data_IF_840685902831
#
_entry.id   IF_840685902831
#
_cell.length_a   1.000
_cell.length_b   1.000
_cell.length_c   1.000
_cell.angle_alpha   90.00
_cell.angle_beta   90.00
_cell.angle_gamma   90.00
#
_symmetry.space_group_name_H-M   'P 1'
#
loop_
_entity.id
_entity.type
_entity.pdbx_description
1 polymer ?
#
# COMPACT_ATOMS: atom_id res chain seq x y z
N UNK A 1 15.49 -24.69 -0.55
CA UNK A 1 16.32 -24.27 0.79
C UNK A 1 15.82 -24.11 1.75
N UNK A 2 15.84 -25.26 2.38
CA UNK A 2 14.95 -25.11 3.90
C UNK A 2 15.23 -23.89 4.91
N UNK A 3 13.94 -23.09 5.51
CA UNK A 3 13.71 -22.43 6.05
C UNK A 3 14.88 -22.24 7.44
N UNK A 4 15.28 -23.28 8.00
CA UNK A 4 16.10 -23.93 9.12
C UNK A 4 17.39 -23.58 8.64
N UNK A 5 17.64 -22.99 7.65
CA UNK A 5 19.23 -23.06 7.19
C UNK A 5 19.36 -21.68 7.49
N UNK A 6 18.97 -20.47 7.07
CA UNK A 6 18.98 -19.31 7.41
C UNK A 6 19.13 -18.60 8.85
N UNK A 7 18.84 -19.21 9.95
CA UNK A 7 18.09 -18.63 11.15
C UNK A 7 20.19 -19.32 12.31
N UNK A 8 21.16 -19.01 11.47
CA UNK A 8 22.43 -19.23 12.29
C UNK A 8 23.27 -18.10 12.59
N UNK A 9 22.81 -16.66 13.26
CA UNK A 9 24.05 -16.22 14.03
C UNK A 9 23.42 -14.74 14.97
N UNK A 10 21.93 -14.86 14.99
CA UNK A 10 21.51 -13.96 16.21
C UNK A 10 20.14 -14.88 16.28
N UNK A 11 19.48 -14.81 17.88
CA UNK A 11 17.72 -15.37 17.82
C UNK A 11 17.45 -14.07 17.43
N UNK A 12 16.37 -14.67 16.08
CA UNK A 12 15.65 -13.30 16.03
C UNK A 12 14.64 -13.09 17.14
N UNK A 13 14.68 -12.03 17.18
CA UNK A 13 13.65 -11.05 18.39
C UNK A 13 11.92 -11.52 17.96
N UNK A 14 11.29 -12.28 18.58
CA UNK A 14 10.20 -12.45 18.62
C UNK A 14 9.07 -12.11 19.29
N UNK A 15 7.95 -11.59 19.16
CA UNK A 15 7.02 -11.30 19.87
C UNK A 15 5.45 -11.15 19.42
N UNK A 16 4.26 -11.34 19.94
CA UNK A 16 2.84 -11.28 19.53
C UNK A 16 2.16 -10.15 19.88
N UNK A 17 1.79 -9.46 18.85
CA UNK A 17 1.01 -7.95 19.10
C UNK A 17 -0.73 -8.26 18.24
N UNK A 18 -1.39 -8.02 19.34
CA UNK A 18 -2.83 -8.23 19.24
C UNK A 18 -3.31 -9.65 18.07
N UNK A 19 -2.58 -10.82 18.33
CA UNK A 19 -2.32 -12.13 17.80
C UNK A 19 -1.87 -12.36 16.22
N UNK A 20 -1.08 -10.67 15.83
CA UNK A 20 0.13 -11.06 14.77
C UNK A 20 1.72 -11.35 15.67
N UNK A 21 1.57 -12.27 14.65
CA UNK A 21 3.28 -13.00 14.89
C UNK A 21 4.36 -11.89 14.67
N UNK A 22 5.44 -11.38 15.45
CA UNK A 22 6.13 -10.16 14.71
C UNK A 22 7.67 -11.15 14.62
N UNK A 23 8.23 -10.62 13.74
CA UNK A 23 9.76 -11.73 14.00
C UNK A 23 11.06 -11.03 12.95
N UNK A 24 11.50 -10.52 13.78
CA UNK A 24 12.58 -8.92 13.56
C UNK A 24 13.94 -9.94 13.58
N UNK A 25 14.13 -10.30 12.13
CA UNK A 25 15.35 -11.38 11.58
C UNK A 25 16.41 -10.54 11.35
N UNK A 26 16.48 -9.38 11.18
CA UNK A 26 18.25 -8.06 11.18
C UNK A 26 17.45 -6.98 11.39
N UNK A 27 18.23 -6.50 12.43
CA UNK A 27 17.95 -4.93 13.42
C UNK A 27 17.51 -4.09 13.29
N UNK A 28 16.53 -3.51 13.33
CA UNK A 28 16.14 -1.89 12.41
C UNK A 28 17.13 -1.45 12.56
N UNK A 29 17.20 -0.54 11.24
CA UNK A 29 18.17 0.29 11.18
C UNK A 29 17.87 1.52 12.13
N UNK A 30 18.23 2.64 11.99
CA UNK A 30 17.97 4.19 12.39
C UNK A 30 17.45 4.76 13.76
N UNK A 31 17.28 3.38 14.18
CA UNK A 31 16.62 3.77 15.69
C UNK A 31 15.64 3.60 15.88
N UNK A 32 14.63 3.41 14.33
CA UNK A 32 13.21 3.44 14.44
C UNK A 32 12.49 1.67 15.87
N UNK A 33 11.52 2.37 16.06
CA UNK A 33 10.49 1.44 17.30
C UNK A 33 9.71 0.84 16.40
N UNK A 34 9.43 -0.56 15.99
CA UNK A 34 8.61 -1.23 15.87
C UNK A 34 7.62 -1.58 16.68
N UNK A 35 7.36 -1.32 18.12
CA UNK A 35 6.34 -1.01 18.76
C UNK A 35 5.83 0.08 18.79
N UNK A 36 6.59 1.24 18.37
CA UNK A 36 5.73 2.16 18.61
C UNK A 36 4.83 2.69 17.00
N UNK A 37 5.68 2.24 16.15
CA UNK A 37 5.10 1.53 14.68
C UNK A 37 3.51 0.73 15.09
N UNK A 38 3.48 -0.15 15.72
CA UNK A 38 2.20 -0.96 15.82
C UNK A 38 1.43 -0.53 16.39
N UNK A 39 2.05 0.33 18.15
CA UNK A 39 0.96 0.72 18.75
C UNK A 39 0.25 1.85 17.96
N UNK A 40 0.62 2.83 16.95
CA UNK A 40 0.17 3.89 15.72
C UNK A 40 -0.74 3.08 14.87
N UNK A 41 -0.35 2.14 14.34
CA UNK A 41 -1.58 1.78 13.92
C UNK A 41 -2.65 0.61 13.95
N UNK A 42 -2.49 0.17 15.44
CA UNK A 42 -3.66 0.15 16.77
C UNK A 42 -4.56 0.95 16.65
N UNK A 43 -4.14 2.47 17.03
CA UNK A 43 -4.73 3.35 17.24
C UNK A 43 -5.30 3.78 16.69
N UNK A 44 -4.87 3.77 15.06
CA UNK A 44 -5.73 4.36 13.67
C UNK A 44 -6.87 3.64 13.27
N UNK A 45 -6.37 2.25 13.22
CA UNK A 45 -6.77 0.87 12.32
C UNK A 45 -7.69 0.22 13.39
N UNK A 46 -8.90 0.43 12.65
CA UNK A 46 -9.99 -0.81 13.70
C UNK A 46 -9.30 -2.08 13.36
N UNK A 47 -9.43 -2.81 14.42
CA UNK A 47 -8.67 -4.01 14.61
C UNK A 47 -9.13 -5.58 13.40
N UNK A 48 -10.72 -5.13 13.33
CA UNK A 48 -11.38 -6.48 12.19
C UNK A 48 -10.47 -6.02 10.89
N UNK A 49 -9.62 -5.04 10.52
CA UNK A 49 -9.21 -4.61 9.67
C UNK A 49 -7.66 -5.20 9.84
N UNK A 50 -7.44 -5.54 10.63
CA UNK A 50 -5.75 -6.06 10.69
C UNK A 50 -5.90 -7.81 10.85
N UNK A 51 -7.37 -8.58 10.54
CA UNK A 51 -7.91 -9.87 10.94
C UNK A 51 -6.95 -11.03 9.67
N UNK A 52 -6.51 -10.29 8.64
CA UNK A 52 -5.87 -10.89 7.57
C UNK A 52 -4.32 -10.97 7.72
N UNK A 53 -4.05 -10.21 8.84
CA UNK A 53 -2.75 -10.17 8.80
C UNK A 53 -2.17 -10.97 10.51
N UNK A 54 -1.31 -12.77 9.96
CA UNK A 54 -0.84 -13.55 10.81
C UNK A 54 0.35 -12.70 11.53
N UNK A 55 1.17 -12.33 10.71
CA UNK A 55 3.15 -12.06 10.65
C UNK A 55 3.31 -11.33 9.88
N UNK A 56 4.11 -10.79 10.74
CA UNK A 56 5.05 -9.15 10.19
C UNK A 56 6.66 -9.60 10.49
N UNK A 57 7.40 -10.01 9.07
CA UNK A 57 8.70 -10.31 9.20
C UNK A 57 9.50 -8.85 8.57
N UNK A 58 10.41 -8.60 9.96
CA UNK A 58 11.20 -7.77 9.82
C UNK A 58 12.69 -8.23 9.49
N UNK A 59 12.84 -7.61 7.98
CA UNK A 59 14.43 -8.12 7.94
C UNK A 59 15.29 -7.98 6.15
N UNK A 60 16.15 -9.08 6.30
CA UNK A 60 16.39 -8.52 4.69
C UNK A 60 16.12 -9.75 3.93
N UNK A 61 15.34 -9.46 2.39
CA UNK A 61 14.72 -10.25 2.01
C UNK A 61 15.01 -10.13 0.43
N UNK A 62 15.75 -11.43 -0.58
CA UNK A 62 15.99 -10.83 -1.71
C UNK A 62 15.11 -10.51 -2.76
N UNK A 63 13.87 -11.20 -2.13
CA UNK A 63 12.34 -10.72 -3.59
C UNK A 63 11.85 -9.55 -3.37
N UNK A 64 12.42 -8.68 -2.05
CA UNK A 64 12.21 -7.60 -2.12
C UNK A 64 13.14 -6.61 -2.76
N UNK A 65 14.46 -7.07 -2.51
CA UNK A 65 15.43 -6.21 -3.51
C UNK A 65 15.33 -6.54 -4.71
N UNK A 66 15.05 -7.78 -5.39
CA UNK A 66 14.54 -8.04 -6.86
C UNK A 66 13.45 -7.40 -7.49
N UNK A 67 12.60 -7.22 -6.86
CA UNK A 67 11.41 -6.26 -7.21
C UNK A 67 11.34 -4.61 -6.70
N UNK A 68 12.47 -4.32 -6.73
CA UNK A 68 12.96 -2.64 -5.69
C UNK A 68 11.73 -2.21 -4.84
N UNK A 69 11.34 -2.91 -3.88
CA UNK A 69 9.74 -2.62 -2.86
C UNK A 69 11.07 -2.38 -1.57
N UNK A 70 9.94 -1.66 -0.56
CA UNK A 70 10.37 -2.07 0.64
C UNK A 70 9.25 -2.87 1.86
N UNK A 71 8.63 -3.19 1.43
CA UNK A 71 7.00 -3.96 2.15
C UNK A 71 6.59 -4.41 0.80
N UNK A 72 5.85 -5.96 1.19
CA UNK A 72 5.11 -7.06 0.47
C UNK A 72 4.45 -7.74 1.60
N UNK A 73 3.22 -7.60 1.12
CA UNK A 73 2.17 -8.58 1.79
C UNK A 73 1.92 -9.34 1.17
N UNK A 74 2.16 -10.98 1.24
CA UNK A 74 2.31 -12.37 1.06
C UNK A 74 1.37 -13.41 1.64
N UNK A 75 0.19 -14.14 1.32
CA UNK A 75 -0.21 -15.00 2.24
C UNK A 75 -0.59 -14.85 3.68
N UNK A 76 -1.32 -13.54 3.97
CA UNK A 76 -1.53 -13.15 5.01
C UNK A 76 -0.10 -12.62 6.17
N UNK A 77 0.73 -12.50 5.31
CA UNK A 77 2.58 -12.34 6.13
C UNK A 77 3.12 -10.84 5.33
N UNK A 78 2.98 -10.23 6.29
CA UNK A 78 3.65 -8.63 5.87
C UNK A 78 5.06 -9.00 5.96
N UNK A 79 6.40 -8.78 4.72
CA UNK A 79 7.48 -8.85 4.85
C UNK A 79 7.88 -7.39 4.69
N UNK A 80 8.50 -6.69 5.26
CA UNK A 80 9.52 -5.19 5.52
C UNK A 80 10.61 -5.28 5.87
N UNK A 81 11.59 -3.97 4.75
CA UNK A 81 12.72 -4.20 5.53
C UNK A 81 13.12 -3.59 6.70
N UNK A 82 14.52 -4.45 6.91
CA UNK A 82 14.57 -3.31 7.84
C UNK A 82 15.70 -2.12 8.25
N UNK A 83 16.01 -1.91 6.67
CA UNK A 83 16.36 -0.27 6.22
C UNK A 83 15.41 0.41 6.56
N UNK A 84 15.06 1.15 7.06
CA UNK A 84 14.09 2.21 7.35
C UNK A 84 14.69 3.39 7.39
N UNK A 85 14.41 4.31 6.99
CA UNK A 85 14.75 5.98 7.03
C UNK A 85 13.96 6.62 8.60
N UNK A 86 13.04 6.28 8.61
CA UNK A 86 12.08 6.69 9.85
C UNK A 86 11.46 5.76 10.47
N UNK A 87 10.40 6.45 11.31
CA UNK A 87 9.07 5.57 12.45
C UNK A 87 7.86 5.76 11.25
N UNK A 88 8.33 6.62 10.51
CA UNK A 88 6.87 7.01 9.64
C UNK A 88 6.62 6.28 8.01
N UNK A 89 8.51 5.94 7.76
CA UNK A 89 8.35 5.80 6.42
C UNK A 89 8.27 3.99 6.55
N UNK A 90 8.27 3.23 8.05
CA UNK A 90 7.96 2.21 8.44
C UNK A 90 6.38 1.83 8.50
N UNK A 91 5.82 2.92 9.32
CA UNK A 91 4.40 3.27 9.32
C UNK A 91 3.72 3.04 8.14
N UNK A 92 4.14 3.98 7.11
CA UNK A 92 3.38 4.18 6.21
C UNK A 92 3.69 2.91 4.55
N UNK A 93 4.87 2.35 5.08
CA UNK A 93 4.99 0.73 4.69
C UNK A 93 3.67 -0.59 5.14
N UNK A 94 3.81 -0.18 6.65
CA UNK A 94 3.36 -1.51 7.00
C UNK A 94 1.42 -0.57 7.02
N UNK A 95 1.15 0.17 6.92
CA UNK A 95 -0.34 0.09 6.63
C UNK A 95 -0.83 0.21 5.05
N UNK A 96 0.19 0.28 4.22
CA UNK A 96 0.18 -0.01 2.88
C UNK A 96 0.04 -1.25 2.41
N UNK A 97 0.75 -2.18 3.25
CA UNK A 97 0.64 -3.92 3.04
C UNK A 97 -0.41 -4.32 3.39
N UNK A 98 -1.02 -3.79 5.07
CA UNK A 98 -2.56 -4.00 5.82
C UNK A 98 -3.15 -3.74 4.80
N UNK A 99 -3.58 -2.44 4.01
CA UNK A 99 -4.17 -2.13 2.56
C UNK A 99 -4.43 -3.68 1.83
N UNK A 100 -3.44 -3.81 1.19
CA UNK A 100 -3.38 -5.03 0.17
C UNK A 100 -4.36 -6.44 1.26
N UNK A 101 -3.52 -6.51 2.22
CA UNK A 101 -4.69 -7.57 3.16
C UNK A 101 -6.12 -7.02 3.48
N UNK A 102 -5.93 -6.22 3.67
CA UNK A 102 -7.72 -5.62 3.85
C UNK A 102 -8.41 -5.86 2.36
N UNK A 103 -7.92 -6.15 1.27
CA UNK A 103 -8.59 -5.60 0.03
C UNK A 103 -8.75 -7.23 -0.34
N UNK A 104 -8.06 -7.94 -0.05
CA UNK A 104 -7.92 -9.85 0.00
C UNK A 104 -9.21 -10.11 0.49
N UNK A 105 -9.92 -9.21 1.88
CA UNK A 105 -10.93 -9.92 2.49
C UNK A 105 -12.40 -9.00 2.12
N UNK A 106 -11.81 -7.52 1.11
CA UNK A 106 -13.08 -7.02 0.96
C UNK A 106 -13.68 -6.44 -0.52
N UNK A 107 -12.66 -7.34 -1.27
CA UNK A 107 -12.74 -7.29 -2.82
C UNK A 107 -14.17 -7.04 -3.49
N UNK A 108 -14.81 -8.21 -3.07
CA UNK A 108 -16.38 -7.90 -3.36
C UNK A 108 -16.76 -6.71 -2.94
N UNK A 109 -16.87 -6.18 -1.65
CA UNK A 109 -17.41 -5.35 -1.11
C UNK A 109 -17.16 -3.41 -2.04
N UNK A 110 -15.32 -3.96 -2.02
CA UNK A 110 -14.64 -2.75 -3.26
C UNK A 110 -15.35 -2.42 -4.25
N UNK A 111 -15.18 -3.54 -4.88
CA UNK A 111 -14.98 -3.63 -6.71
C UNK A 111 -16.17 -4.13 -7.19
N UNK A 112 -17.08 -4.73 -6.01
CA UNK A 112 -18.58 -5.35 -7.26
C UNK A 112 -19.64 -4.17 -7.77
N UNK A 113 -19.31 -2.93 -7.51
CA UNK A 113 -20.24 -1.87 -7.68
C UNK A 113 -19.74 -0.59 -8.99
N UNK A 114 -18.28 -1.14 -9.42
CA UNK A 114 -17.61 -0.68 -10.51
C UNK A 114 -16.97 0.96 -10.12
N UNK A 115 -17.82 1.33 -8.82
CA UNK A 115 -16.95 2.66 -8.73
C UNK A 115 -15.58 3.36 -8.38
N UNK A 116 -15.20 2.25 -7.61
CA UNK A 116 -13.73 2.81 -7.77
C UNK A 116 -12.84 2.71 -8.70
N UNK A 117 -13.13 1.36 -9.29
CA UNK A 117 -12.65 1.27 -10.71
C UNK A 117 -12.82 2.48 -11.63
N UNK A 118 -14.27 2.46 -11.49
CA UNK A 118 -14.71 3.77 -12.09
C UNK A 118 -13.92 5.39 -12.13
N UNK A 119 -13.76 5.64 -10.74
CA UNK A 119 -12.54 6.50 -10.60
C UNK A 119 -11.60 6.46 -10.92
N UNK A 120 -10.69 5.24 -10.73
CA UNK A 120 -9.64 4.85 -10.84
C UNK A 120 -9.23 5.43 -12.51
N UNK A 121 -9.99 4.90 -13.35
CA UNK A 121 -9.86 4.51 -14.80
C UNK A 121 -9.88 6.24 -15.66
N UNK A 122 -11.28 7.07 -15.09
CA UNK A 122 -11.03 8.99 -15.08
C UNK A 122 -9.62 9.39 -14.91
N UNK A 123 -8.97 8.78 -14.00
CA UNK A 123 -7.59 9.93 -13.17
C UNK A 123 -7.15 9.47 -14.53
N UNK A 124 -6.64 7.96 -14.68
CA UNK A 124 -5.85 7.02 -15.35
C UNK A 124 -5.88 8.11 -17.03
N UNK A 125 -7.60 8.08 -17.86
CA UNK A 125 -7.55 8.80 -18.70
C UNK A 125 -6.97 9.96 -18.62
N UNK A 126 -7.47 10.81 -17.19
CA UNK A 126 -7.34 12.49 -17.35
C UNK A 126 -5.15 12.30 -17.54
N UNK A 127 -4.66 11.58 -16.54
CA UNK A 127 -2.97 11.49 -16.78
C UNK A 127 -2.59 10.84 -18.01
N UNK A 128 -3.07 10.56 -19.18
CA UNK A 128 -2.78 10.22 -20.27
C UNK A 128 -3.21 11.56 -21.03
N UNK A 129 -4.40 12.38 -20.97
CA UNK A 129 -4.65 13.57 -21.88
C UNK A 129 -3.39 14.71 -21.16
N UNK A 130 -2.82 14.60 -19.93
CA UNK A 130 -2.04 15.35 -19.84
C UNK A 130 -0.21 15.29 -20.22
N UNK A 131 -0.18 13.90 -20.21
CA UNK A 131 0.95 13.61 -20.60
C UNK A 131 0.71 13.53 -22.37
N UNK A 132 -0.03 13.00 -22.86
CA UNK A 132 0.12 13.49 -24.46
C UNK A 132 0.46 15.25 -24.85
N UNK A 133 -0.40 15.81 -23.98
CA UNK A 133 -0.34 17.32 -24.36
C UNK A 133 1.29 18.04 -23.60
N UNK A 134 1.61 17.32 -23.16
CA UNK A 134 3.31 17.52 -22.71
C UNK A 134 4.19 16.35 -24.10
N UNK A 135 3.32 16.19 -24.91
CA UNK A 135 4.32 15.74 -25.71
C UNK A 135 4.62 14.58 -25.89
N UNK A 136 4.76 13.45 -24.48
CA UNK A 136 5.31 12.14 -24.63
C UNK A 136 5.16 11.56 -25.48
N UNK A 137 3.65 10.87 -26.21
CA UNK A 137 3.42 9.96 -27.14
C UNK A 137 2.97 8.95 -26.64
N UNK A 138 2.04 9.08 -25.77
CA UNK A 138 1.86 7.50 -24.75
C UNK A 138 0.52 7.09 -25.73
N UNK A 139 0.14 5.73 -25.32
CA UNK A 139 -0.74 4.64 -26.18
C UNK A 139 -2.14 4.75 -24.69
N UNK A 140 -3.10 5.15 -25.03
CA UNK A 140 -4.53 5.49 -24.39
C UNK A 140 -4.44 4.14 -23.70
N UNK A 141 -4.40 2.98 -24.34
CA UNK A 141 -4.50 1.37 -23.90
C UNK A 141 -3.77 1.15 -22.86
N UNK A 142 -2.61 1.51 -22.38
CA UNK A 142 -1.82 1.41 -21.99
C UNK A 142 -2.50 2.05 -20.45
N UNK A 143 -2.98 3.46 -20.12
CA UNK A 143 -4.03 3.93 -20.07
C UNK A 143 -5.29 3.18 -18.63
N UNK A 144 -5.51 2.16 -19.38
CA UNK A 144 -7.07 1.58 -19.14
C UNK A 144 -6.67 -0.31 -18.42
N UNK A 145 -5.28 -0.50 -18.37
CA UNK A 145 -4.99 -1.34 -17.48
C UNK A 145 -5.07 -1.10 -16.22
N UNK A 146 -6.08 -1.93 -15.39
CA UNK A 146 -5.99 -1.93 -13.74
C UNK A 146 -4.97 -2.59 -13.03
N UNK A 147 -4.47 -3.73 -13.69
CA UNK A 147 -3.88 -4.42 -13.05
C UNK A 147 -2.39 -3.93 -13.03
N UNK A 148 -1.27 -4.69 -12.00
CA UNK A 148 0.31 -3.93 -12.27
C UNK A 148 0.57 -4.46 -13.24
N UNK A 149 0.91 -4.13 -13.85
CA UNK A 149 2.58 -4.15 -15.08
C UNK A 149 3.81 -3.77 -14.70
N UNK A 150 4.22 -4.73 -14.83
CA UNK A 150 6.03 -3.98 -14.29
C UNK A 150 6.10 -2.75 -15.80
N UNK A 151 5.86 -2.78 -16.99
CA UNK A 151 6.41 -2.45 -17.88
C UNK A 151 5.73 -0.84 -17.83
N UNK A 152 4.66 -0.72 -16.99
CA UNK A 152 3.85 0.74 -17.27
C UNK A 152 4.48 1.29 -15.79
N UNK A 153 4.90 0.43 -14.93
CA UNK A 153 5.48 0.99 -13.39
C UNK A 153 6.27 1.74 -13.77
N UNK A 154 7.34 0.77 -14.51
CA UNK A 154 9.05 1.28 -14.80
C UNK A 154 8.85 2.16 -15.90
N UNK A 155 7.77 2.43 -16.96
CA UNK A 155 7.78 3.74 -17.52
C UNK A 155 7.33 5.13 -16.55
N UNK A 156 6.42 4.83 -16.26
CA UNK A 156 6.47 6.15 -14.98
C UNK A 156 7.38 6.36 -14.05
N UNK A 157 8.12 5.44 -13.37
CA UNK A 157 9.35 5.62 -12.51
C UNK A 157 10.67 6.46 -13.01
N UNK A 158 10.65 5.52 -14.09
CA UNK A 158 12.55 5.80 -15.50
C UNK A 158 11.83 6.95 -16.19
N UNK A 159 11.08 6.79 -16.99
CA UNK A 159 10.93 7.44 -18.43
C UNK A 159 10.36 8.98 -17.96
N UNK A 160 8.89 8.41 -17.44
CA UNK A 160 8.77 9.85 -16.82
C UNK A 160 8.91 10.96 -15.90
N UNK A 161 9.83 9.86 -14.57
CA UNK A 161 10.05 10.28 -13.29
C UNK A 161 8.80 10.45 -11.90
N UNK A 162 9.32 10.19 -10.99
CA UNK A 162 8.31 11.06 -10.12
C UNK A 162 8.33 12.69 -9.58
N UNK A 163 9.40 13.45 -10.01
CA UNK A 163 9.30 14.56 -9.99
C UNK A 163 7.79 15.24 -11.28
N UNK A 164 7.99 14.67 -12.66
CA UNK A 164 7.39 15.16 -12.98
C UNK A 164 5.88 14.70 -12.82
N UNK A 165 5.73 12.99 -12.36
CA UNK A 165 4.24 12.51 -12.14
C UNK A 165 4.09 13.54 -11.05
N UNK A 166 4.34 13.97 -9.73
CA UNK A 166 3.94 14.40 -9.12
C UNK A 166 3.31 15.57 -9.07
N UNK A 167 4.02 16.46 -10.33
CA UNK A 167 3.54 17.59 -10.41
C UNK A 167 2.06 17.62 -11.76
N UNK A 168 2.13 16.69 -12.62
CA UNK A 168 0.82 16.36 -13.12
C UNK A 168 -0.63 15.81 -12.56
N UNK A 169 -0.23 15.02 -11.33
CA UNK A 169 -0.98 14.06 -10.75
C UNK A 169 -1.51 14.64 -9.79
N UNK A 170 -0.99 15.77 -9.20
CA UNK A 170 -1.02 16.40 -7.36
C UNK A 170 -2.69 16.85 -7.50
N UNK A 171 -3.47 16.94 -8.26
CA UNK A 171 -4.73 16.89 -8.23
C UNK A 171 -5.81 15.79 -8.74
N UNK A 172 -4.68 14.32 -9.20
CA UNK A 172 -5.59 13.25 -9.97
C UNK A 172 -5.43 12.69 -9.05
N UNK A 173 -3.89 12.05 -8.19
CA UNK A 173 -3.81 10.80 -7.42
C UNK A 173 -3.46 11.46 -5.91
N UNK A 174 -3.22 11.17 -4.83
CA UNK A 174 -2.81 11.28 -3.27
C UNK A 174 -0.98 11.26 -4.14
N UNK A 175 -0.67 10.18 -4.43
CA UNK A 175 0.71 9.88 -4.83
C UNK A 175 0.86 9.51 -6.14
N UNK A 176 1.81 10.18 -6.74
CA UNK A 176 2.41 9.20 -8.43
C UNK A 176 2.25 8.02 -8.16
N UNK A 177 2.29 6.89 -7.34
CA UNK A 177 2.07 5.47 -7.01
C UNK A 177 1.11 4.71 -7.17
N UNK A 178 -0.06 5.60 -6.46
CA UNK A 178 -0.93 5.36 -7.14
C UNK A 178 -2.00 5.29 -8.17
N UNK A 179 -1.54 5.81 -9.39
CA UNK A 179 -1.50 5.36 -10.68
C UNK A 179 -1.19 4.33 -11.51
N UNK A 180 -0.37 3.25 -10.92
CA UNK A 180 0.37 2.02 -11.38
C UNK A 180 -0.71 1.29 -11.33
N UNK A 181 -1.79 1.11 -10.49
CA UNK A 181 -2.89 -0.09 -10.89
C UNK A 181 -3.93 0.00 -9.81
N UNK A 182 -5.23 -0.10 -9.82
CA UNK A 182 -6.10 -0.30 -9.20
C UNK A 182 -5.83 -0.80 -7.48
N UNK A 183 -5.09 -1.85 -7.24
CA UNK A 183 -4.45 -2.42 -5.89
C UNK A 183 -3.97 -0.78 -5.30
N UNK A 184 -3.09 -0.58 -5.88
CA UNK A 184 -2.11 0.59 -5.69
C UNK A 184 -2.53 1.96 -5.23
N UNK A 185 -3.60 2.30 -6.32
CA UNK A 185 -4.81 2.98 -6.17
C UNK A 185 -5.37 2.99 -4.84
N UNK A 186 -6.23 1.83 -4.39
CA UNK A 186 -6.60 1.65 -3.29
C UNK A 186 -6.00 1.46 -1.64
N UNK A 187 -4.55 1.04 -2.29
CA UNK A 187 -3.74 0.94 -1.11
C UNK A 187 -3.04 2.50 -0.57
N UNK A 188 -2.76 2.74 -1.51
CA UNK A 188 -2.17 4.64 -0.99
C UNK A 188 -3.58 5.52 -0.43
N UNK A 189 -4.35 5.68 -1.10
CA UNK A 189 -5.72 5.88 -0.27
C UNK A 189 -5.80 5.22 0.73
N UNK A 190 -6.01 4.65 1.54
CA UNK A 190 -5.90 3.50 2.22
C UNK A 190 -5.32 4.27 3.56
N UNK A 191 -3.56 3.97 3.01
CA UNK A 191 -2.58 4.63 3.98
C UNK A 191 -2.92 6.30 4.34
N UNK A 192 -3.27 7.15 3.14
CA UNK A 192 -3.00 8.42 3.53
C UNK A 192 -4.76 8.61 4.56
N UNK A 193 -5.81 7.64 4.10
CA UNK A 193 -6.91 7.87 5.27
C UNK A 193 -6.74 7.80 6.52
N UNK A 194 -6.01 6.34 6.82
CA UNK A 194 -5.52 6.29 8.58
C UNK A 194 -4.17 7.30 9.12
N UNK A 195 -3.41 7.14 7.97
CA UNK A 195 -1.83 8.08 8.64
C UNK A 195 -1.75 9.40 8.44
N UNK A 196 -2.13 10.12 7.08
CA UNK A 196 -2.01 11.24 6.76
C UNK A 196 -3.12 12.16 7.53
N UNK A 197 -2.52 13.25 7.80
CA UNK A 197 -3.47 14.94 8.30
C UNK A 197 -4.36 15.15 7.61
N UNK A 198 -4.70 14.98 6.16
CA UNK A 198 -4.90 15.84 5.12
C UNK A 198 -6.00 14.79 4.44
N UNK A 199 -6.54 14.38 5.41
CA UNK A 199 -7.98 13.61 4.87
C UNK A 199 -8.96 14.49 3.92
N UNK A 200 -9.33 15.32 3.84
CA UNK A 200 -9.95 16.63 3.08
C UNK A 200 -9.30 16.28 2.00
N UNK A 201 -8.02 16.44 1.28
CA UNK A 201 -7.19 16.13 -0.02
C UNK A 201 -8.01 15.13 -0.49
N UNK A 202 -8.17 13.85 0.48
CA UNK A 202 -8.29 12.31 -0.02
C UNK A 202 -9.49 12.53 -0.94
N UNK A 203 -10.59 12.74 0.21
CA UNK A 203 -12.04 13.74 0.12
C UNK A 203 -12.05 14.24 -1.16
N UNK A 204 -11.14 15.07 -1.63
CA UNK A 204 -11.71 16.16 -2.61
C UNK A 204 -11.60 15.45 -3.95
N UNK A 205 -9.94 14.55 -3.82
CA UNK A 205 -9.68 14.37 -5.24
C UNK A 205 -10.35 13.07 -5.72
N UNK A 206 -10.65 11.85 -4.42
CA UNK A 206 -11.09 10.54 -4.68
C UNK A 206 -12.14 10.48 -3.92
N UNK A 207 -13.52 10.85 -4.08
CA UNK A 207 -14.56 10.77 -2.91
C UNK A 207 -15.31 9.61 -2.88
N UNK A 208 -15.34 8.66 -3.83
CA UNK A 208 -15.52 7.31 -4.04
C UNK A 208 -15.00 6.26 -3.27
N UNK A 209 -13.30 6.45 -3.42
CA UNK A 209 -12.02 5.77 -3.00
C UNK A 209 -12.43 6.38 -1.30
N UNK A 210 -12.78 7.51 -0.41
CA UNK A 210 -12.74 7.84 0.37
C UNK A 210 -14.21 7.36 1.35
N UNK A 211 -15.26 7.57 0.61
CA UNK A 211 -16.24 7.11 1.21
C UNK A 211 -16.37 5.26 1.56
N UNK A 212 -15.89 4.96 0.32
CA UNK A 212 -15.89 2.96 0.54
C UNK A 212 -14.91 3.12 1.72
N UNK A 213 -13.53 3.32 1.96
CA UNK A 213 -13.02 3.46 2.84
C UNK A 213 -13.58 3.95 4.16
N UNK A 214 -14.26 5.00 4.65
CA UNK A 214 -14.71 5.10 5.86
C UNK A 214 -16.02 4.05 6.19
N UNK A 215 -16.72 3.79 5.20
CA UNK A 215 -17.96 2.97 5.25
C UNK A 215 -17.51 1.21 5.73
N UNK A 216 -15.85 0.66 5.64
CA UNK A 216 -14.92 -0.15 6.21
C UNK A 216 -14.38 0.18 7.16
N UNK A 217 -14.18 1.48 7.93
CA UNK A 217 -13.83 1.48 9.14
C UNK A 217 -14.60 1.69 10.07
N UNK A 218 -16.19 2.38 9.41
CA UNK A 218 -17.15 1.71 10.37
C UNK A 218 -18.06 0.58 10.48
N UNK A 219 -17.49 -0.53 9.80
CA UNK A 219 -17.78 -1.67 9.54
C UNK A 219 -18.68 -2.60 9.02
N UNK A 220 -18.74 -1.61 7.28
CA UNK A 220 -20.05 -1.86 6.81
C UNK A 220 -19.09 -2.30 5.40
N UNK A 221 -19.52 -3.61 5.04
CA UNK A 221 -19.11 -4.96 4.26
C UNK A 221 -18.68 -5.89 5.14
N UNK A 222 -18.38 -5.78 6.27
CA UNK A 222 -18.31 -6.84 6.90
C UNK A 222 -19.30 -8.12 7.25
N UNK A 223 -19.02 -8.92 6.90
CA UNK A 223 -20.48 -9.81 6.76
C UNK A 223 -20.30 -10.45 8.03
N UNK A 224 -19.65 -10.64 8.96
CA UNK A 224 -19.28 -11.12 10.18
C UNK A 224 -20.05 -10.67 11.53
N UNK A 225 -20.90 -9.16 11.52
CA UNK A 225 -21.52 -8.58 12.15
C UNK A 225 -23.28 -8.93 12.89
N UNK A 226 -23.35 -10.48 12.37
CA UNK A 226 -23.85 -11.34 13.00
C UNK A 226 -23.95 -12.54 14.02
#
# INVERSE_FOLDING_TARGET
MSLKKYIRNKKPTHFTFHGIEVFIKNPIQNGVSIKDVLNRIKDSIPSFLLRNVDSIYVGEFDFLLQRNVQAMYENSSIFVTNEQSSTEDMLDDLVHEIAHSVEDIYSFYLYSDQKIEDEFLQKRKKLWMLMDRIGMNVDLDDFLETEFSFEFDDFLYREVGYPVLANITANLFYSPYAATSLKEYFANGFENFFISQDIDRLKAISPILHKKILNLSLGYGDDNND
#
